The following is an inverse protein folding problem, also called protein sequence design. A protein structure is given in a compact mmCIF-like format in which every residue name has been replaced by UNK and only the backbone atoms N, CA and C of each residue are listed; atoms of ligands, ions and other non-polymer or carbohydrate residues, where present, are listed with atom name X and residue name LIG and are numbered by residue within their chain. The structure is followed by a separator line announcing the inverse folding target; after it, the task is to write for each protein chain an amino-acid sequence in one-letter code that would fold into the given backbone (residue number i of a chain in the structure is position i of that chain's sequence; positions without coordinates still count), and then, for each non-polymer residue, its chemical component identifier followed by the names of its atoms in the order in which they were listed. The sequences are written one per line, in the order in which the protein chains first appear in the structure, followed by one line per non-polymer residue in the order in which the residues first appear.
data_IF_201884185282
#
_entry.id   IF_201884185282
#
_cell.length_a   1.000
_cell.length_b   1.000
_cell.length_c   1.000
_cell.angle_alpha   90.00
_cell.angle_beta   90.00
_cell.angle_gamma   90.00
#
_symmetry.space_group_name_H-M   'P 1'
#
loop_
_entity.id
_entity.type
_entity.pdbx_description
1 polymer ?
#
# COMPACT_ATOMS: atom_id res chain seq x y z
N UNK A 1 -37.19 14.84 -3.55
CA UNK A 1 -35.90 15.97 -4.37
C UNK A 1 -34.91 15.87 -3.18
N UNK A 2 -34.18 15.12 -3.25
CA UNK A 2 -32.72 14.60 -2.04
C UNK A 2 -31.65 15.48 -2.45
N UNK A 3 -31.03 16.24 -1.52
CA UNK A 3 -29.99 16.90 -2.35
C UNK A 3 -28.53 15.99 -2.30
N UNK A 4 -28.21 16.38 -3.62
CA UNK A 4 -27.22 14.81 -3.66
C UNK A 4 -25.85 15.31 -3.11
N UNK A 5 -25.58 16.30 -2.00
CA UNK A 5 -24.56 16.56 -0.88
C UNK A 5 -24.62 16.23 0.06
N UNK A 6 -24.32 15.13 0.32
CA UNK A 6 -23.57 14.49 1.69
C UNK A 6 -22.54 15.99 2.33
N UNK A 7 -22.95 16.74 2.83
CA UNK A 7 -22.24 17.31 3.24
C UNK A 7 -21.99 17.03 4.95
N UNK A 8 -20.94 16.52 5.44
CA UNK A 8 -20.69 16.16 7.27
C UNK A 8 -21.08 17.67 7.75
N UNK A 9 -21.78 17.63 8.72
CA UNK A 9 -22.42 19.23 9.60
C UNK A 9 -21.05 19.55 9.64
N UNK A 10 -21.60 20.87 9.30
CA UNK A 10 -20.40 22.19 9.79
C UNK A 10 -21.38 22.77 11.07
N UNK A 11 -19.86 22.54 11.78
CA UNK A 11 -19.58 23.28 13.05
C UNK A 11 -20.15 24.97 12.69
N UNK A 12 -19.97 25.59 14.11
CA UNK A 12 -20.69 27.19 14.11
C UNK A 12 -19.83 27.77 13.26
N UNK A 13 -18.45 27.90 12.64
CA UNK A 13 -17.31 28.37 12.67
C UNK A 13 -16.75 28.64 11.18
N UNK A 14 -17.68 29.28 10.15
CA UNK A 14 -16.88 30.19 8.91
C UNK A 14 -17.39 29.04 8.05
N UNK A 15 -18.33 29.52 7.25
CA UNK A 15 -18.86 28.71 6.22
C UNK A 15 -17.85 28.38 4.54
N UNK A 16 -17.80 27.30 4.22
CA UNK A 16 -16.47 26.99 3.19
C UNK A 16 -16.55 28.22 2.07
N UNK A 17 -15.22 28.38 1.69
CA UNK A 17 -15.06 29.04 0.72
C UNK A 17 -15.83 28.53 -0.47
N UNK A 18 -16.37 29.57 -1.61
CA UNK A 18 -17.36 28.47 -2.85
C UNK A 18 -16.32 28.28 -3.44
N UNK A 19 -14.99 28.01 -3.77
CA UNK A 19 -13.55 27.38 -4.02
C UNK A 19 -13.82 26.21 -3.54
N UNK A 20 -13.48 26.07 -2.08
CA UNK A 20 -13.66 24.72 -1.88
C UNK A 20 -14.63 23.72 -1.87
N UNK A 21 -15.97 24.37 -2.19
CA UNK A 21 -17.28 23.61 -2.24
C UNK A 21 -17.03 23.01 -4.19
N UNK A 22 -16.38 24.00 -4.80
CA UNK A 22 -16.01 23.51 -6.44
C UNK A 22 -15.37 22.30 -6.05
N UNK A 23 -13.67 22.66 -5.30
CA UNK A 23 -12.86 21.89 -5.36
C UNK A 23 -13.54 20.25 -4.69
N UNK A 24 -13.96 20.15 -3.68
CA UNK A 24 -14.64 19.30 -3.29
C UNK A 24 -15.26 18.45 -4.34
N UNK A 25 -16.21 19.15 -5.28
CA UNK A 25 -17.29 18.40 -5.69
C UNK A 25 -16.38 17.70 -7.03
N UNK A 26 -15.40 18.60 -7.69
CA UNK A 26 -14.62 18.37 -8.48
C UNK A 26 -14.19 17.12 -8.22
N UNK A 27 -13.18 16.96 -7.01
CA UNK A 27 -12.66 15.46 -6.41
C UNK A 27 -13.38 14.91 -6.01
N UNK A 28 -14.76 14.50 -5.98
CA UNK A 28 -15.76 12.96 -5.55
C UNK A 28 -16.54 13.15 -6.75
N UNK A 29 -16.50 13.70 -8.02
CA UNK A 29 -16.50 13.61 -9.30
C UNK A 29 -15.50 12.36 -9.90
N UNK A 30 -14.01 13.16 -9.74
CA UNK A 30 -13.45 12.24 -9.93
C UNK A 30 -13.08 10.70 -9.26
N UNK A 31 -13.41 10.39 -8.23
CA UNK A 31 -13.45 9.59 -6.96
C UNK A 31 -14.30 8.60 -7.83
N UNK A 32 -15.69 8.92 -7.69
CA UNK A 32 -16.97 8.39 -8.10
C UNK A 32 -16.89 7.35 -9.82
N UNK A 33 -16.59 8.81 -10.63
CA UNK A 33 -15.76 8.03 -11.63
C UNK A 33 -15.12 6.79 -11.88
N UNK A 34 -13.75 7.17 -11.35
CA UNK A 34 -12.70 6.31 -11.16
C UNK A 34 -13.54 4.74 -10.35
N UNK A 35 -14.07 4.89 -9.51
CA UNK A 35 -14.69 3.88 -9.09
C UNK A 35 -15.75 2.90 -9.83
N UNK A 36 -16.72 3.94 -11.04
CA UNK A 36 -17.29 3.47 -12.00
C UNK A 36 -16.56 2.53 -13.13
N UNK A 37 -15.41 3.29 -12.88
CA UNK A 37 -14.59 2.60 -14.15
C UNK A 37 -13.96 1.06 -13.85
N UNK A 38 -13.30 0.85 -12.42
CA UNK A 38 -13.09 -0.09 -11.91
C UNK A 38 -13.88 -1.04 -12.11
N UNK A 39 -15.16 -0.50 -11.54
CA UNK A 39 -16.18 -1.88 -11.40
C UNK A 39 -16.50 -2.19 -12.48
N UNK A 40 -17.22 -1.53 -13.80
CA UNK A 40 -16.73 -1.58 -14.95
C UNK A 40 -16.15 -2.55 -15.86
N UNK A 41 -14.65 -2.30 -15.21
CA UNK A 41 -13.83 -2.93 -15.56
C UNK A 41 -13.70 -4.76 -14.75
N UNK A 42 -14.15 -4.46 -13.86
CA UNK A 42 -14.41 -6.04 -13.11
C UNK A 42 -14.98 -6.63 -13.66
N UNK A 43 -16.13 -6.21 -13.57
CA UNK A 43 -17.16 -6.88 -14.63
C UNK A 43 -17.28 -6.97 -15.75
N UNK A 44 -16.36 -6.49 -16.84
CA UNK A 44 -16.55 -7.09 -18.11
C UNK A 44 -15.23 -7.88 -18.16
N UNK A 45 -14.32 -7.72 -17.00
CA UNK A 45 -12.97 -8.29 -17.52
C UNK A 45 -12.98 -10.00 -18.01
N UNK A 46 -12.47 -10.36 -18.66
CA UNK A 46 -12.18 -11.91 -18.77
C UNK A 46 -11.83 -12.57 -17.24
N UNK A 47 -12.09 -14.08 -17.21
CA UNK A 47 -11.82 -14.59 -15.78
C UNK A 47 -10.12 -15.14 -16.03
N UNK A 48 -9.48 -15.04 -17.09
CA UNK A 48 -8.29 -15.42 -17.46
C UNK A 48 -6.93 -14.12 -16.18
N UNK A 49 -7.77 -13.26 -16.25
CA UNK A 49 -6.94 -11.88 -15.76
C UNK A 49 -6.92 -12.12 -14.53
N UNK A 50 -7.95 -12.71 -13.69
CA UNK A 50 -8.11 -12.61 -12.06
C UNK A 50 -7.04 -13.35 -11.58
N UNK A 51 -6.04 -14.17 -12.11
CA UNK A 51 -4.95 -14.78 -10.98
C UNK A 51 -3.91 -13.99 -11.15
N UNK A 52 -3.60 -13.05 -12.18
CA UNK A 52 -2.61 -11.97 -11.88
C UNK A 52 -2.80 -11.17 -11.19
N UNK A 53 -4.44 -10.27 -11.56
CA UNK A 53 -4.56 -9.40 -10.84
C UNK A 53 -4.75 -9.54 -8.93
N UNK A 54 -5.17 -10.94 -8.86
CA UNK A 54 -4.91 -11.75 -7.23
C UNK A 54 -3.67 -11.64 -6.32
N UNK A 55 -2.92 -11.97 -7.35
CA UNK A 55 -1.35 -12.22 -7.08
C UNK A 55 -0.86 -11.15 -7.12
N UNK A 56 -0.82 -9.89 -7.70
CA UNK A 56 -0.65 -9.00 -7.71
C UNK A 56 -0.55 -8.06 -6.20
N UNK A 57 -2.29 -7.91 -6.38
CA UNK A 57 -2.69 -7.22 -5.19
C UNK A 57 -2.31 -7.72 -3.70
N UNK A 58 -2.23 -9.19 -4.14
CA UNK A 58 -1.59 -10.00 -2.41
C UNK A 58 0.09 -9.10 -1.90
N UNK A 59 0.72 -9.07 -3.19
CA UNK A 59 2.14 -8.77 -2.92
C UNK A 59 2.02 -7.45 -2.68
N UNK A 60 1.24 -6.49 -3.27
CA UNK A 60 1.00 -5.15 -3.15
C UNK A 60 0.36 -4.50 -1.59
N UNK A 61 -0.54 -5.53 -0.96
CA UNK A 61 -1.21 -5.16 0.33
C UNK A 61 0.22 -5.85 1.56
N UNK A 62 0.58 -6.74 1.18
CA UNK A 62 1.63 -7.19 1.94
C UNK A 62 2.96 -6.53 1.65
N UNK A 63 3.63 -5.79 0.82
CA UNK A 63 4.84 -5.02 1.04
C UNK A 63 4.08 -3.43 1.91
N UNK A 64 2.90 -2.83 1.44
CA UNK A 64 1.81 -1.63 2.10
C UNK A 64 1.63 -1.58 3.24
N UNK A 65 1.40 -2.64 3.67
CA UNK A 65 1.27 -3.37 5.67
C UNK A 65 2.41 -2.99 5.98
N UNK A 66 3.91 -4.14 5.74
CA UNK A 66 5.04 -3.90 6.23
C UNK A 66 5.63 -2.58 6.39
N UNK A 67 5.50 -1.80 5.21
CA UNK A 67 5.91 -0.42 5.18
C UNK A 67 5.13 0.88 6.15
N UNK A 68 4.02 0.34 6.21
CA UNK A 68 2.83 1.03 7.39
C UNK A 68 3.75 0.68 8.72
N UNK A 69 3.83 -0.04 8.59
CA UNK A 69 4.40 -0.69 10.23
C UNK A 69 6.16 -0.38 10.50
N UNK A 70 6.39 0.13 9.36
CA UNK A 70 8.23 1.02 9.51
C UNK A 70 9.04 0.27 9.17
N UNK A 71 8.55 -1.11 8.26
CA UNK A 71 9.50 -1.82 8.20
C UNK A 71 10.37 -1.48 6.43
N UNK A 72 11.70 -0.92 6.70
CA UNK A 72 12.46 -0.39 5.34
C UNK A 72 13.36 -1.47 4.35
N UNK A 73 12.97 -1.56 3.22
CA UNK A 73 13.22 -2.63 2.38
C UNK A 73 12.88 -2.25 1.18
N UNK A 74 14.10 -2.97 0.32
CA UNK A 74 13.23 -2.82 -1.48
C UNK A 74 13.06 -4.18 -1.73
N UNK A 75 12.27 -3.69 -3.13
CA UNK A 75 10.90 -4.84 -3.68
C UNK A 75 11.80 -6.09 -3.92
N UNK A 76 13.22 -6.52 -3.91
CA UNK A 76 14.15 -7.58 -4.17
C UNK A 76 14.48 -8.47 -2.81
N UNK A 77 14.58 -7.25 -1.62
CA UNK A 77 15.15 -8.16 -0.18
C UNK A 77 13.31 -8.89 0.43
N UNK A 78 12.49 -7.72 -0.08
CA UNK A 78 10.97 -8.52 -0.11
C UNK A 78 10.81 -10.00 -0.17
N UNK A 79 11.13 -10.11 -1.52
CA UNK A 79 11.13 -11.15 -2.56
C UNK A 79 11.77 -12.39 -1.95
N UNK A 80 13.63 -11.73 -1.48
CA UNK A 80 14.15 -12.88 -0.85
C UNK A 80 14.06 -13.42 0.60
N UNK A 81 13.22 -12.33 1.67
CA UNK A 81 13.05 -12.85 2.61
C UNK A 81 11.55 -13.38 2.55
N UNK A 82 10.34 -13.11 1.91
CA UNK A 82 9.60 -14.27 1.86
C UNK A 82 9.52 -15.40 0.83
N UNK A 83 10.99 -15.77 0.46
CA UNK A 83 11.67 -17.25 -0.05
C UNK A 83 12.27 -17.86 1.49
N UNK A 84 12.12 -17.05 2.10
CA UNK A 84 13.08 -17.82 3.64
C UNK A 84 14.64 -17.43 3.45
N UNK A 85 15.15 -16.53 2.64
CA UNK A 85 16.54 -16.23 2.16
C UNK A 85 17.52 -15.87 3.25
N UNK A 86 16.87 -14.43 3.69
CA UNK A 86 17.43 -12.84 4.19
C UNK A 86 16.24 -12.72 5.51
N UNK A 87 16.73 -12.35 6.36
CA UNK A 87 15.73 -11.22 7.13
C UNK A 87 15.18 -9.94 6.58
N UNK A 88 14.30 -9.75 7.01
CA UNK A 88 13.44 -8.41 6.26
C UNK A 88 14.14 -6.99 6.46
N UNK A 89 14.18 -6.91 8.30
CA UNK A 89 15.02 -5.46 8.50
C UNK A 89 15.73 -6.30 8.93
N UNK A 90 17.42 -5.45 8.91
CA UNK A 90 18.77 -5.66 9.93
C UNK A 90 18.63 -5.75 11.27
N UNK A 91 17.81 -4.63 11.73
CA UNK A 91 17.94 -4.30 12.99
C UNK A 91 16.00 -4.15 13.50
N UNK A 92 15.68 -4.80 14.96
CA UNK A 92 14.93 -5.14 15.42
C UNK A 92 13.73 -3.67 15.37
N UNK A 93 12.86 -3.32 14.81
CA UNK A 93 12.14 -2.21 15.45
C UNK A 93 11.21 -2.05 16.47
N UNK A 94 11.43 -0.81 17.11
CA UNK A 94 10.80 -1.14 18.57
C UNK A 94 9.02 -1.35 18.83
N UNK A 95 8.16 -1.08 17.87
CA UNK A 95 7.15 -1.20 17.98
C UNK A 95 6.30 -1.81 16.55
N UNK A 96 7.17 -1.86 15.68
CA UNK A 96 6.62 -2.93 14.52
C UNK A 96 6.34 -4.02 14.96
N UNK A 97 5.24 -4.64 14.50
CA UNK A 97 4.65 -5.90 14.59
C UNK A 97 5.81 -6.94 13.64
N UNK A 98 6.40 -8.16 14.33
CA UNK A 98 6.80 -9.35 13.54
C UNK A 98 6.43 -9.58 12.16
N UNK A 99 7.28 -9.70 11.15
CA UNK A 99 7.46 -8.81 9.54
C UNK A 99 6.20 -11.11 9.51
N UNK A 100 6.62 -12.14 9.44
CA UNK A 100 6.05 -12.81 9.04
C UNK A 100 4.90 -12.92 9.80
N UNK A 101 4.37 -12.80 11.58
CA UNK A 101 2.98 -12.62 11.94
C UNK A 101 2.40 -11.52 11.16
N UNK A 102 2.75 -10.93 11.20
CA UNK A 102 1.50 -9.76 10.19
C UNK A 102 1.32 -10.13 8.58
N UNK A 103 2.32 -10.70 8.07
CA UNK A 103 1.88 -11.23 6.83
C UNK A 103 0.94 -12.83 6.76
N UNK A 104 1.35 -13.63 6.99
CA UNK A 104 0.72 -14.31 7.51
C UNK A 104 -0.80 -14.21 8.12
N UNK A 105 -0.75 -13.57 8.88
CA UNK A 105 -2.29 -12.66 10.20
C UNK A 105 -2.85 -12.66 8.56
N UNK A 106 -2.26 -11.82 7.61
CA UNK A 106 -3.12 -11.28 6.33
C UNK A 106 -3.89 -11.65 5.43
N UNK A 107 -2.62 -12.80 5.18
CA UNK A 107 -3.04 -13.77 4.27
C UNK A 107 -4.31 -14.71 4.91
N UNK A 108 -3.92 -15.06 5.82
CA UNK A 108 -5.55 -15.98 6.67
C UNK A 108 -6.45 -15.37 6.43
N UNK A 109 -6.43 -13.72 6.74
CA UNK A 109 -7.13 -12.91 6.48
C UNK A 109 -8.26 -12.93 4.85
N UNK A 110 -7.20 -12.64 4.02
CA UNK A 110 -7.69 -12.79 2.53
C UNK A 110 -8.28 -14.08 2.08
N UNK A 111 -7.55 -15.13 2.85
CA UNK A 111 -8.41 -16.71 2.35
C UNK A 111 -9.80 -16.27 2.80
N UNK A 112 -10.20 -15.25 3.56
CA UNK A 112 -11.71 -15.79 3.87
C UNK A 112 -12.65 -14.12 2.86
N UNK A 113 -11.80 -13.33 1.86
CA UNK A 113 -12.62 -12.39 1.19
C UNK A 113 -13.36 -13.68 0.06
N UNK A 114 -14.89 -12.59 0.05
CA UNK A 114 -15.82 -12.63 -0.79
C UNK A 114 -15.60 -12.43 -2.41
N UNK A 115 -14.29 -12.40 -2.83
CA UNK A 115 -13.82 -12.65 -4.07
C UNK A 115 -12.99 -13.31 -3.86
N UNK A 116 -13.33 -14.47 -4.93
CA UNK A 116 -12.70 -15.71 -5.11
C UNK A 116 -11.33 -16.09 -5.56
N UNK A 117 -11.08 -15.24 -6.50
CA UNK A 117 -9.68 -15.01 -6.84
C UNK A 117 -8.58 -14.70 -6.14
N UNK A 118 -8.71 -13.75 -5.07
CA UNK A 118 -7.71 -12.98 -4.17
C UNK A 118 -7.90 -14.24 -2.75
N UNK A 119 -8.96 -15.06 -2.50
CA UNK A 119 -9.19 -15.97 -1.45
C UNK A 119 -8.61 -17.32 -1.97
N UNK A 120 -8.31 -17.78 -3.25
CA UNK A 120 -7.16 -19.04 -3.81
C UNK A 120 -6.23 -18.54 -3.80
N UNK A 121 -5.51 -17.13 -4.72
CA UNK A 121 -3.98 -16.73 -3.98
C UNK A 121 -3.84 -17.09 -3.08
N UNK A 122 -4.19 -16.11 -1.96
CA UNK A 122 -4.09 -16.40 -0.65
C UNK A 122 -3.90 -17.71 -0.02
N UNK A 123 -4.43 -18.82 0.13
CA UNK A 123 -4.69 -19.72 0.37
C UNK A 123 -3.41 -20.86 -0.29
N UNK A 124 -2.51 -20.02 -1.49
CA UNK A 124 -1.44 -20.93 -2.12
C UNK A 124 -0.65 -20.02 -1.34
N UNK A 125 -0.37 -18.15 -1.42
CA UNK A 125 0.78 -17.92 -0.73
C UNK A 125 0.71 -17.95 0.91
N UNK A 126 -0.04 -18.20 1.42
CA UNK A 126 0.15 -19.12 3.14
C UNK A 126 1.22 -19.92 3.37
N UNK A 127 0.75 -20.70 2.10
CA UNK A 127 1.75 -22.15 2.16
C UNK A 127 2.80 -21.73 1.62
N UNK A 128 2.87 -20.86 0.54
CA UNK A 128 4.78 -20.37 -0.06
C UNK A 128 5.15 -19.32 0.99
N UNK A 129 4.45 -18.64 2.15
CA UNK A 129 5.54 -18.00 3.14
C UNK A 129 6.75 -18.55 3.49
N UNK A 130 8.00 -18.79 3.25
CA UNK A 130 8.96 -19.12 3.81
C UNK A 130 9.81 -18.43 4.77
N UNK A 131 9.20 -17.24 4.71
CA UNK A 131 10.12 -16.58 5.81
C UNK A 131 10.76 -17.29 7.29
N UNK A 132 11.42 -16.80 7.65
CA UNK A 132 12.12 -16.90 8.89
C UNK A 132 10.80 -16.93 9.88
N UNK A 133 10.86 -18.24 11.16
CA UNK A 133 10.16 -17.51 12.32
C UNK A 133 10.29 -16.61 12.92
N UNK A 134 9.89 -16.04 13.69
CA UNK A 134 10.25 -14.81 14.59
C UNK A 134 10.15 -15.47 15.77
N UNK A 135 11.43 -15.14 16.82
CA UNK A 135 11.33 -15.87 18.14
C UNK A 135 10.30 -14.87 19.04
N UNK A 136 9.05 -15.55 19.22
CA UNK A 136 7.69 -15.53 19.99
C UNK A 136 6.83 -14.95 19.39
N UNK A 137 6.40 -15.55 18.14
CA UNK A 137 5.23 -14.67 17.12
C UNK A 137 4.00 -14.54 17.82
N UNK A 138 3.57 -15.04 18.87
CA UNK A 138 1.85 -15.21 19.69
C UNK A 138 1.87 -13.69 19.74
N UNK A 139 2.09 -12.73 20.55
CA UNK A 139 1.77 -11.63 20.82
C UNK A 139 1.27 -10.50 19.33
N UNK A 140 2.61 -10.92 18.58
CA UNK A 140 2.83 -10.41 17.29
C UNK A 140 1.14 -10.82 16.36
N UNK A 141 0.85 -12.16 16.35
CA UNK A 141 -0.61 -12.38 15.86
C UNK A 141 -1.73 -12.20 16.77
N UNK A 142 -1.11 -11.89 17.61
CA UNK A 142 -2.63 -11.24 18.55
C UNK A 142 -2.89 -10.19 17.98
N UNK A 143 -1.99 -9.07 18.02
CA UNK A 143 -2.20 -7.74 17.92
C UNK A 143 -2.43 -7.45 16.26
N UNK A 144 -1.98 -8.26 15.44
CA UNK A 144 -2.21 -8.00 13.72
C UNK A 144 -3.66 -8.75 14.43
N UNK A 145 -4.42 -9.99 14.48
CA UNK A 145 -6.00 -10.34 14.80
C UNK A 145 -7.15 -9.01 15.24
N UNK A 146 -6.39 -8.69 16.27
CA UNK A 146 -7.06 -7.49 16.84
C UNK A 146 -7.74 -6.23 15.99
N UNK A 147 -5.97 -5.75 15.50
CA UNK A 147 -6.44 -4.78 14.42
C UNK A 147 -7.22 -4.79 13.41
N UNK A 148 -7.13 -6.27 12.84
CA UNK A 148 -8.09 -6.89 11.63
C UNK A 148 -9.34 -7.09 12.52
N UNK A 149 -9.99 -6.99 13.40
CA UNK A 149 -11.58 -7.02 14.39
C UNK A 149 -12.31 -5.86 14.25
N UNK A 150 -10.85 -5.14 15.27
CA UNK A 150 -11.46 -3.87 15.20
C UNK A 150 -11.61 -2.61 14.16
N UNK A 151 -11.01 -3.33 12.99
CA UNK A 151 -11.17 -2.54 11.62
C UNK A 151 -12.41 -2.67 10.83
N UNK A 152 -12.96 -3.74 11.20
CA UNK A 152 -13.68 -4.57 10.62
C UNK A 152 -15.33 -3.90 11.22
N UNK A 153 -15.44 -4.25 12.55
CA UNK A 153 -16.29 -3.22 13.45
C UNK A 153 -16.50 -1.87 13.09
N UNK A 154 -15.14 -1.22 13.22
CA UNK A 154 -15.31 0.28 12.88
C UNK A 154 -16.04 0.62 11.42
N UNK A 155 -15.73 -0.55 10.56
CA UNK A 155 -16.51 -0.51 8.67
C UNK A 155 -17.65 -0.98 8.85
N UNK A 156 -18.22 -1.50 9.80
CA UNK A 156 -19.84 -2.42 10.02
C UNK A 156 -20.49 -0.98 10.84
N UNK A 157 -19.96 -0.72 11.15
CA UNK A 157 -20.60 0.48 11.95
C UNK A 157 -21.26 1.62 10.78
N UNK A 158 -20.39 1.88 10.09
CA UNK A 158 -20.80 2.83 8.79
C UNK A 158 -22.09 2.50 7.93
N UNK A 159 -22.91 3.65 7.85
CA UNK A 159 -24.32 4.14 7.52
C UNK A 159 -24.08 3.70 6.18
N UNK A 160 -25.14 2.89 5.28
CA UNK A 160 -24.56 2.45 4.15
C UNK A 160 -25.46 4.05 3.28
N UNK A 161 -24.12 4.30 2.04
CA UNK A 161 -24.77 5.61 1.35
C UNK A 161 -24.21 4.72 -0.26
N UNK A 162 -25.07 5.27 -1.25
CA UNK A 162 -25.03 5.09 -2.80
C UNK A 162 -23.68 5.50 -3.18
N UNK A 163 -22.65 6.56 -2.51
CA UNK A 163 -21.71 7.13 -2.66
C UNK A 163 -20.91 7.48 -1.55
N UNK A 164 -19.53 6.62 -1.22
CA UNK A 164 -18.85 6.35 -0.33
C UNK A 164 -18.30 7.14 0.60
N UNK A 165 -18.63 8.77 0.60
CA UNK A 165 -18.03 10.34 0.74
C UNK A 165 -18.07 10.33 1.96
N UNK A 166 -19.79 10.33 2.59
CA UNK A 166 -19.96 10.41 3.94
C UNK A 166 -19.34 9.13 5.02
N UNK A 167 -19.28 8.19 4.66
CA UNK A 167 -18.69 6.74 4.88
C UNK A 167 -17.10 6.80 5.30
N UNK A 168 -16.26 7.25 4.51
CA UNK A 168 -14.96 7.40 4.49
C UNK A 168 -14.73 9.21 5.15
N UNK A 169 -15.64 9.85 5.79
CA UNK A 169 -15.80 11.44 6.86
C UNK A 169 -16.17 10.23 8.22
N UNK A 170 -16.98 9.56 8.19
CA UNK A 170 -17.04 8.64 9.26
C UNK A 170 -16.34 8.00 9.69
N UNK A 171 -15.11 7.43 8.87
CA UNK A 171 -14.67 6.36 8.82
C UNK A 171 -13.11 7.29 9.31
N UNK A 172 -13.10 8.25 8.68
CA UNK A 172 -11.21 8.97 9.16
C UNK A 172 -11.76 9.75 11.13
N UNK A 173 -13.15 10.06 11.29
CA UNK A 173 -13.67 10.26 12.34
C UNK A 173 -13.31 9.20 13.48
N UNK A 174 -13.71 7.88 13.21
CA UNK A 174 -13.66 7.22 13.84
C UNK A 174 -12.20 6.33 14.35
N UNK A 175 -11.59 6.30 13.53
CA UNK A 175 -10.17 5.93 13.31
C UNK A 175 -9.15 6.88 14.14
N UNK A 176 -9.87 8.57 13.99
CA UNK A 176 -9.16 9.41 15.36
C UNK A 176 -9.52 9.20 16.50
N UNK A 177 -10.93 8.39 16.83
CA UNK A 177 -10.96 8.12 18.38
C UNK A 177 -10.57 6.72 18.89
N UNK A 178 -10.03 5.75 18.22
CA UNK A 178 -9.81 4.40 17.82
C UNK A 178 -8.16 4.69 18.46
N UNK A 179 -8.08 4.26 19.91
CA UNK A 179 -6.81 4.18 20.46
C UNK A 179 -5.42 3.15 19.69
N UNK A 180 -5.93 2.52 19.13
CA UNK A 180 -5.09 1.81 18.19
C UNK A 180 -4.55 2.10 16.82
N UNK A 181 -5.51 3.00 16.24
CA UNK A 181 -5.73 3.56 14.49
C UNK A 181 -5.25 5.30 14.70
N UNK A 182 -5.35 5.84 16.07
CA UNK A 182 -5.48 7.42 15.79
C UNK A 182 -3.82 7.24 15.82
N UNK A 183 -3.19 8.36 14.94
CA UNK A 183 -1.89 8.83 15.43
C UNK A 183 -1.26 9.34 16.09
N UNK A 184 -0.46 8.74 16.68
CA UNK A 184 0.43 8.47 18.11
C UNK A 184 1.23 10.04 18.09
N UNK A 185 0.70 11.09 19.09
CA UNK A 185 1.57 12.40 19.06
C UNK A 185 2.69 12.22 19.30
N UNK A 186 3.32 13.67 18.72
CA UNK A 186 4.79 13.99 18.61
C UNK A 186 5.48 14.11 20.31
N UNK A 187 6.03 13.32 20.95
CA UNK A 187 6.45 13.39 22.01
C UNK A 187 7.73 13.88 22.02
N UNK A 188 8.01 15.03 22.15
CA UNK A 188 9.97 15.86 22.33
C UNK A 188 10.18 15.23 23.98
N UNK A 189 11.13 14.52 24.21
CA UNK A 189 11.28 14.02 25.56
C UNK A 189 13.17 14.50 26.14
N UNK A 190 12.77 15.61 26.78
CA UNK A 190 14.66 15.94 27.15
C UNK A 190 15.13 14.86 27.90
N UNK A 191 15.96 14.65 27.08
CA UNK A 191 17.41 13.80 27.72
C UNK A 191 18.50 14.22 28.36
N UNK A 192 19.14 13.81 29.48
CA UNK A 192 20.58 14.59 29.53
C UNK A 192 21.80 13.41 29.00
N UNK A 193 22.83 14.30 27.83
CA UNK A 193 23.79 13.84 27.82
C UNK A 193 25.04 14.24 27.77
N UNK A 194 25.73 14.02 28.74
CA UNK A 194 27.09 14.59 29.05
C UNK A 194 27.03 16.13 29.53
N UNK A 195 25.87 16.17 30.74
CA UNK A 195 25.58 17.56 31.06
C UNK A 195 24.88 18.61 30.13
N UNK A 196 24.27 18.27 29.40
CA UNK A 196 23.56 18.90 28.38
C UNK A 196 22.19 18.15 28.55
N UNK A 197 21.21 19.21 28.42
CA UNK A 197 19.74 18.88 28.05
C UNK A 197 19.60 18.62 26.76
N UNK A 198 19.31 17.60 25.96
CA UNK A 198 19.14 17.57 24.08
C UNK A 198 17.66 17.09 24.22
N UNK A 199 17.05 17.30 23.61
CA UNK A 199 15.54 17.00 23.01
C UNK A 199 15.89 15.89 22.14
N UNK A 200 15.17 15.20 22.43
CA UNK A 200 15.09 13.75 21.22
C UNK A 200 13.62 13.79 20.82
N UNK A 201 13.46 13.14 19.41
CA UNK A 201 11.96 12.71 19.18
C UNK A 201 11.98 11.56 19.19
N UNK A 202 10.77 11.01 20.13
CA UNK A 202 10.77 9.53 20.27
C UNK A 202 10.23 8.72 18.84
N UNK A 203 10.73 7.70 18.88
CA UNK A 203 9.39 6.81 17.69
C UNK A 203 8.46 6.02 18.03
N UNK A 204 7.60 6.07 17.45
CA UNK A 204 6.03 6.01 17.27
C UNK A 204 5.66 4.63 16.73
N UNK A 205 4.44 4.07 18.03
CA UNK A 205 4.16 3.20 17.10
C UNK A 205 2.83 3.20 16.01
N UNK A 206 3.21 2.53 14.86
CA UNK A 206 2.93 2.92 13.83
C UNK A 206 1.32 2.59 13.28
N UNK A 207 0.52 3.18 13.26
CA UNK A 207 -1.11 3.26 13.27
C UNK A 207 -1.39 1.95 11.83
N UNK A 208 -2.06 0.89 12.26
CA UNK A 208 -2.02 -0.40 11.07
C UNK A 208 -3.05 0.31 10.46
N UNK A 209 -2.96 0.81 9.66
CA UNK A 209 -4.08 1.62 8.37
C UNK A 209 -4.41 0.52 7.54
N UNK A 210 -3.37 -0.55 7.53
CA UNK A 210 -4.10 -1.69 6.56
C UNK A 210 -4.64 -2.49 6.50
N UNK A 211 -5.34 -2.88 7.57
CA UNK A 211 -6.46 -3.81 8.12
C UNK A 211 -7.70 -2.29 7.95
N UNK A 212 -7.97 -1.33 8.07
CA UNK A 212 -8.81 -0.43 7.72
C UNK A 212 -9.09 -0.10 6.39
N UNK A 213 -7.90 -0.47 5.61
CA UNK A 213 -8.07 -0.16 4.03
C UNK A 213 -7.98 -1.72 3.49
N UNK A 214 -7.62 -2.65 4.04
CA UNK A 214 -8.36 -3.92 3.40
C UNK A 214 -10.10 -4.25 3.97
N UNK A 215 -10.25 -3.89 4.97
CA UNK A 215 -11.71 -3.90 5.64
C UNK A 215 -12.81 -3.30 4.83
N UNK A 216 -12.75 -1.55 4.25
CA UNK A 216 -13.45 -0.84 4.00
C UNK A 216 -13.83 -1.55 2.04
N UNK A 217 -13.16 -2.11 1.69
CA UNK A 217 -13.72 -2.93 0.19
C UNK A 217 -14.62 -3.59 0.68
N UNK A 218 -15.16 -4.25 2.03
CA UNK A 218 -16.55 -4.88 2.38
C UNK A 218 -17.19 -4.00 2.28
N UNK A 219 -17.37 -3.15 2.76
CA UNK A 219 -18.59 -1.69 2.92
C UNK A 219 -18.67 -1.33 1.52
N UNK A 220 -17.70 -1.07 0.51
CA UNK A 220 -18.13 -0.45 -1.35
C UNK A 220 -18.76 -1.75 -1.91
N UNK A 221 -18.39 -2.95 -0.76
CA UNK A 221 -19.82 -4.16 -1.91
C UNK A 221 -20.98 -4.36 -1.27
N UNK A 222 -21.05 -4.14 0.00
CA UNK A 222 -22.12 -4.21 1.02
C UNK A 222 -23.38 -2.79 0.36
N UNK A 223 -22.58 -1.84 -0.16
CA UNK A 223 -23.66 -0.50 -1.14
C UNK A 223 -24.05 -0.90 -2.03
N UNK A 224 -23.34 -1.70 -2.75
CA UNK A 224 -23.12 -2.23 -4.24
C UNK A 224 -22.35 -1.25 -5.01
N UNK A 225 -21.20 -0.24 -4.39
CA UNK A 225 -20.48 0.32 -4.98
C UNK A 225 -19.14 -0.61 -5.79
N UNK A 226 -19.12 -1.35 -5.42
CA UNK A 226 -18.23 -2.52 -6.48
C UNK A 226 -18.48 -3.79 -6.44
N UNK A 227 -18.23 -4.47 -7.01
CA UNK A 227 -18.85 -5.72 -7.63
C UNK A 227 -17.75 -7.02 -6.43
N UNK A 228 -16.15 -6.93 -6.26
CA UNK A 228 -15.23 -7.39 -5.62
C UNK A 228 -15.00 -6.42 -4.06
N UNK A 229 -14.42 -7.51 -3.41
CA UNK A 229 -13.82 -6.64 -2.15
C UNK A 229 -11.96 -6.95 -2.71
N UNK A 230 -11.67 -6.05 -2.81
CA UNK A 230 -10.13 -5.61 -3.39
C UNK A 230 -9.27 -4.57 -2.65
N UNK A 231 -8.33 -4.70 -1.97
CA UNK A 231 -7.80 -3.90 -0.67
C UNK A 231 -7.17 -2.73 -1.56
N UNK A 232 -7.36 -1.60 -0.52
CA UNK A 232 -7.45 -0.04 -0.82
C UNK A 232 -6.49 0.66 -0.49
N UNK A 233 -5.26 -0.31 -0.89
CA UNK A 233 -3.60 0.20 -0.36
C UNK A 233 -3.80 1.57 -0.37
N UNK A 234 -3.44 2.56 0.78
CA UNK A 234 -3.09 4.22 0.72
C UNK A 234 -4.46 5.10 0.82
N UNK A 235 -5.94 4.17 0.96
CA UNK A 235 -6.67 5.17 1.05
C UNK A 235 -6.55 5.87 2.32
N UNK A 236 -6.20 5.71 3.90
CA UNK A 236 -6.18 6.30 4.87
C UNK A 236 -5.00 7.34 5.11
N UNK A 237 -5.15 8.51 4.67
CA UNK A 237 -4.78 9.60 4.98
C UNK A 237 -4.44 10.17 6.40
N UNK A 238 -3.61 9.66 7.27
CA UNK A 238 -3.20 10.35 8.67
C UNK A 238 -3.30 11.84 9.03
N UNK A 239 -2.85 12.43 8.03
CA UNK A 239 -2.65 13.95 7.80
C UNK A 239 -4.44 14.67 7.92
N UNK A 240 -5.06 13.71 7.60
CA UNK A 240 -7.05 13.80 7.54
C UNK A 240 -7.45 13.33 9.19
N UNK A 241 -6.54 12.48 9.72
CA UNK A 241 -7.11 11.85 10.87
C UNK A 241 -6.97 12.80 12.31
N UNK A 242 -7.70 13.58 12.99
CA UNK A 242 -8.06 14.26 13.92
C UNK A 242 -8.80 14.09 15.12
N UNK A 243 -8.34 14.36 16.16
CA UNK A 243 -9.17 13.90 16.92
C UNK A 243 -11.14 15.46 16.71
N UNK A 244 -11.41 15.04 17.49
CA UNK A 244 -12.89 15.03 16.97
C UNK A 244 -13.42 16.71 17.09
N UNK A 245 -12.19 17.19 17.66
CA UNK A 245 -12.80 18.20 18.77
C UNK A 245 -11.82 19.60 17.82
N UNK A 246 -10.71 19.35 16.97
CA UNK A 246 -9.82 20.30 16.48
C UNK A 246 -9.78 19.91 14.58
N UNK A 247 -11.20 20.58 13.68
CA UNK A 247 -11.29 20.39 12.53
C UNK A 247 -11.19 22.10 12.02
N UNK A 248 -10.25 22.52 11.95
CA UNK A 248 -10.44 24.00 11.58
C UNK A 248 -10.73 24.23 10.17
N UNK A 249 -10.78 22.78 9.30
CA UNK A 249 -10.89 22.76 7.62
C UNK A 249 -11.37 21.54 7.74
N UNK A 250 -13.12 21.41 8.00
CA UNK A 250 -13.29 20.43 7.37
C UNK A 250 -13.77 19.96 5.98
N UNK A 251 -13.42 21.32 4.88
CA UNK A 251 -13.85 20.61 3.64
C UNK A 251 -12.65 20.62 2.99
N UNK A 252 -11.33 21.05 3.45
CA UNK A 252 -9.80 20.29 3.19
C UNK A 252 -9.81 18.69 3.29
N UNK A 253 -10.04 18.31 4.93
CA UNK A 253 -10.42 17.05 4.87
C UNK A 253 -11.09 15.83 3.68
N UNK A 254 -12.27 16.38 3.59
CA UNK A 254 -12.95 16.07 2.76
C UNK A 254 -12.20 16.11 1.26
N UNK A 255 -11.68 16.67 1.13
CA UNK A 255 -10.89 17.16 -0.41
C UNK A 255 -10.18 15.78 -0.42
N UNK A 256 -8.93 15.87 0.66
CA UNK A 256 -7.87 15.25 0.94
C UNK A 256 -8.60 13.59 0.85
N UNK A 257 -9.27 13.06 1.15
CA UNK A 257 -10.11 11.70 1.85
C UNK A 257 -10.46 11.37 0.83
N UNK A 258 -11.30 12.58 -0.75
CA UNK A 258 -11.94 11.97 -1.88
C UNK A 258 -10.41 11.95 -2.87
N UNK A 259 -9.59 12.75 -2.56
CA UNK A 259 -8.25 12.59 -3.30
C UNK A 259 -7.80 10.74 -3.51
N UNK A 260 -7.56 10.30 -2.02
CA UNK A 260 -6.78 9.15 -1.60
C UNK A 260 -7.67 8.26 -2.08
N UNK A 261 -9.16 8.77 -1.98
CA UNK A 261 -10.23 7.63 -2.76
C UNK A 261 -9.44 7.14 -4.41
N UNK A 262 -10.05 8.16 -5.02
CA UNK A 262 -9.63 8.39 -6.18
C UNK A 262 -8.42 7.81 -6.38
N UNK A 263 -7.33 8.02 -6.49
CA UNK A 263 -5.63 7.46 -6.32
C UNK A 263 -5.84 6.20 -5.92
N UNK A 264 -6.19 5.27 -5.02
CA UNK A 264 -6.39 3.91 -4.69
C UNK A 264 -7.12 3.05 -5.93
N UNK A 265 -8.36 4.01 -6.21
CA UNK A 265 -8.94 3.62 -7.42
C UNK A 265 -8.49 3.30 -8.80
N UNK A 266 -7.70 4.25 -9.01
CA UNK A 266 -6.69 4.55 -10.32
C UNK A 266 -5.98 3.41 -9.78
N UNK A 267 -5.01 3.56 -8.87
CA UNK A 267 -3.94 2.48 -8.53
C UNK A 267 -4.22 1.21 -9.43
N UNK A 268 -5.94 0.35 -8.37
CA UNK A 268 -6.62 -0.90 -8.77
C UNK A 268 -6.45 -1.06 -10.74
N UNK A 269 -7.19 0.14 -11.11
CA UNK A 269 -7.36 0.50 -12.53
C UNK A 269 -6.19 -0.04 -13.09
N UNK A 270 -5.05 0.33 -12.90
CA UNK A 270 -3.65 0.24 -13.64
C UNK A 270 -3.44 -1.20 -13.51
N UNK A 271 -3.11 -1.60 -11.96
CA UNK A 271 -2.97 -2.98 -11.85
C UNK A 271 -3.81 -4.23 -13.33
N UNK A 272 -5.60 -3.32 -13.14
CA UNK A 272 -6.01 -4.52 -13.57
C UNK A 272 -5.56 -4.24 -15.47
N UNK A 273 -5.34 -2.99 -15.82
CA UNK A 273 -4.43 -3.34 -17.32
C UNK A 273 -3.43 -3.80 -17.43
N UNK A 274 -2.33 -3.27 -16.25
CA UNK A 274 -1.37 -4.23 -16.49
C UNK A 274 -1.56 -5.90 -16.50
N UNK A 275 -2.35 -6.37 -15.87
CA UNK A 275 -2.81 -7.56 -15.71
C UNK A 275 -3.58 -8.24 -17.15
N UNK A 276 -4.03 -7.23 -18.08
CA UNK A 276 -4.79 -7.27 -19.31
C UNK A 276 -3.72 -7.35 -20.20
N UNK A 277 -2.82 -7.00 -20.10
CA UNK A 277 -1.77 -6.85 -21.14
C UNK A 277 -0.65 -7.86 -21.25
N UNK A 278 -0.20 -8.26 -19.48
CA UNK A 278 -0.02 -9.68 -19.32
C UNK A 278 -0.62 -10.60 -19.92
N UNK A 279 -1.98 -11.21 -20.09
CA UNK A 279 -2.29 -12.06 -20.35
C UNK A 279 -3.00 -11.72 -22.20
N UNK A 280 -2.94 -10.72 -22.76
CA UNK A 280 -2.47 -10.56 -24.47
C UNK A 280 -1.11 -11.16 -24.31
N UNK A 281 -0.12 -10.35 -24.09
CA UNK A 281 1.22 -11.54 -24.26
C UNK A 281 1.57 -12.48 -24.35
N UNK A 282 0.62 -12.78 -23.49
CA UNK A 282 0.96 -14.58 -22.82
C UNK A 282 -0.10 -15.09 -24.37
N UNK A 283 -0.93 -14.97 -24.43
CA UNK A 283 -2.56 -15.81 -25.62
C UNK A 283 -1.28 -15.50 -26.93
N UNK A 284 -0.72 -14.31 -27.13
CA UNK A 284 0.28 -14.59 -28.35
C UNK A 284 1.96 -15.40 -28.45
N UNK A 285 2.63 -15.29 -27.28
CA UNK A 285 3.57 -16.11 -26.75
C UNK A 285 3.46 -17.31 -27.04
N UNK A 286 1.88 -17.85 -26.82
CA UNK A 286 1.95 -19.42 -26.21
C UNK A 286 0.74 -19.84 -27.07
N UNK A 287 0.17 -18.76 -28.31
CA UNK A 287 -0.80 -19.42 -28.99
C UNK A 287 -0.58 -20.87 -30.07
N UNK A 288 0.97 -21.19 -29.99
CA UNK A 288 0.80 -22.50 -30.80
C UNK A 288 1.70 -23.66 -30.35
N UNK A 289 1.83 -23.42 -28.78
CA UNK A 289 2.22 -24.70 -27.81
C UNK A 289 0.82 -25.09 -27.61
N UNK A 290 1.26 -26.73 -26.77
CA UNK A 290 0.11 -27.46 -26.42
C UNK A 290 -1.17 -27.00 -25.66
N UNK A 291 -2.00 -27.24 -25.40
CA UNK A 291 -3.33 -26.33 -24.82
C UNK A 291 -3.28 -27.01 -23.36
N UNK A 292 -2.46 -28.33 -23.34
CA UNK A 292 -2.02 -28.78 -21.81
C UNK A 292 -0.76 -27.91 -21.00
N UNK A 293 -0.30 -27.42 -21.46
CA UNK A 293 0.92 -26.50 -21.06
C UNK A 293 0.25 -25.44 -20.02
N UNK A 294 0.79 -25.71 -18.75
CA UNK A 294 0.59 -25.06 -17.15
C UNK A 294 1.92 -23.98 -17.74
N UNK A 295 2.63 -23.79 -18.52
CA UNK A 295 3.69 -22.83 -18.50
C UNK A 295 2.98 -21.12 -18.68
N UNK A 296 1.86 -21.19 -19.51
CA UNK A 296 0.93 -19.81 -19.45
C UNK A 296 1.06 -19.34 -17.43
N UNK A 297 0.57 -20.27 -17.11
CA UNK A 297 0.22 -19.83 -15.67
C UNK A 297 1.35 -19.71 -15.16
N UNK A 298 2.45 -20.41 -14.80
CA UNK A 298 3.44 -19.88 -14.60
C UNK A 298 4.28 -18.13 -14.73
N UNK A 299 3.84 -18.59 -16.03
CA UNK A 299 4.46 -16.69 -15.87
C UNK A 299 3.58 -15.75 -15.64
N UNK A 300 1.91 -15.80 -15.54
CA UNK A 300 0.91 -15.40 -15.33
C UNK A 300 1.43 -15.03 -13.48
N UNK A 301 1.81 -16.01 -12.92
CA UNK A 301 1.96 -15.33 -11.95
C UNK A 301 3.52 -14.47 -11.51
N UNK A 302 4.25 -14.92 -11.99
CA UNK A 302 5.43 -14.43 -11.70
C UNK A 302 5.44 -13.24 -12.11
N UNK A 303 4.81 -12.74 -13.12
CA UNK A 303 4.55 -10.98 -13.87
C UNK A 303 3.65 -10.58 -12.04
N UNK A 304 2.64 -10.89 -12.03
CA UNK A 304 1.79 -10.69 -11.13
C UNK A 304 2.31 -10.49 -9.59
N UNK A 305 3.15 -11.64 -8.93
CA UNK A 305 3.51 -11.73 -7.94
C UNK A 305 5.12 -10.93 -7.63
N UNK A 306 5.94 -12.02 -8.87
CA UNK A 306 7.37 -11.56 -8.55
C UNK A 306 8.24 -12.75 -8.62
N UNK A 307 9.32 -12.11 -8.12
CA UNK A 307 10.27 -13.46 -8.21
C UNK A 307 10.38 -14.42 -7.40
N UNK A 308 9.60 -16.09 -7.21
CA UNK A 308 9.58 -16.76 -6.16
C UNK A 308 10.52 -17.88 -6.67
N UNK A 309 11.09 -18.93 -5.49
CA UNK A 309 11.88 -20.47 -5.39
C UNK A 309 10.30 -21.40 -5.87
N UNK A 310 11.58 -22.53 -6.42
CA UNK A 310 10.60 -23.91 -7.01
C UNK A 310 9.33 -24.37 -5.81
N UNK A 311 10.13 -24.42 -4.82
CA UNK A 311 8.84 -25.15 -3.72
C UNK A 311 7.51 -23.86 -3.54
N UNK A 312 7.66 -22.45 -3.84
CA UNK A 312 6.58 -21.82 -3.85
C UNK A 312 5.65 -21.85 -4.50
N UNK A 313 6.25 -21.93 -5.78
CA UNK A 313 6.02 -22.45 -6.90
C UNK A 313 4.94 -23.36 -7.18
N UNK A 314 5.11 -24.26 -6.69
CA UNK A 314 4.81 -25.99 -6.22
C UNK A 314 4.00 -25.75 -5.10
N UNK A 315 4.05 -25.01 -4.16
CA UNK A 315 2.42 -25.01 -3.33
C UNK A 315 1.38 -23.65 -3.62
N UNK A 316 2.08 -22.39 -4.45
CA UNK A 316 0.83 -21.70 -5.37
C UNK A 316 0.16 -22.31 -6.23
N UNK A 317 0.23 -23.13 -7.09
CA UNK A 317 0.13 -23.39 -8.32
C UNK A 317 -0.47 -25.52 -8.19
N UNK A 318 -0.46 -25.34 -6.95
CA UNK A 318 -0.45 -27.27 -7.08
C UNK A 318 0.08 -28.20 -7.47
N UNK A 319 1.25 -27.74 -7.83
CA UNK A 319 1.95 -28.49 -9.20
C UNK A 319 3.13 -29.04 -8.53
N UNK A 320 3.67 -30.38 -8.93
CA UNK A 320 4.69 -31.64 -8.45
C UNK A 320 5.79 -30.61 -8.67
N UNK A 321 6.86 -31.15 -7.84
CA UNK A 321 8.44 -30.81 -8.45
C UNK A 321 8.46 -30.97 -10.26
N UNK A 322 8.15 -32.13 -10.31
CA UNK A 322 8.25 -32.43 -11.71
C UNK A 322 7.62 -31.62 -13.06
N UNK A 323 6.22 -31.10 -12.21
CA UNK A 323 5.61 -30.01 -13.11
C UNK A 323 6.13 -28.79 -13.07
N UNK A 324 6.52 -28.17 -12.00
CA UNK A 324 7.16 -27.11 -12.18
C UNK A 324 8.69 -26.96 -12.84
N UNK A 325 9.14 -28.10 -12.74
CA UNK A 325 10.77 -28.51 -13.59
C UNK A 325 10.56 -28.25 -14.73
N UNK A 326 9.29 -28.96 -15.25
CA UNK A 326 8.85 -28.53 -16.92
C UNK A 326 8.03 -26.88 -17.22
N UNK A 327 7.64 -26.72 -16.46
CA UNK A 327 7.06 -25.27 -16.74
C UNK A 327 8.49 -24.24 -17.02
N UNK A 328 9.21 -24.39 -15.93
CA UNK A 328 10.50 -23.50 -16.19
C UNK A 328 11.47 -23.73 -16.92
N UNK A 329 11.21 -25.01 -17.11
CA UNK A 329 12.25 -25.61 -18.57
C UNK A 329 11.39 -24.67 -19.62
N UNK A 330 9.88 -24.80 -20.22
CA UNK A 330 9.49 -24.65 -21.16
C UNK A 330 9.30 -22.76 -21.32
N UNK A 331 9.81 -21.94 -19.91
CA UNK A 331 9.57 -20.49 -19.58
C UNK A 331 11.27 -20.11 -20.14
N UNK A 332 12.63 -21.04 -19.85
CA UNK A 332 13.61 -20.99 -20.17
C UNK A 332 14.08 -21.17 -21.62
N UNK A 333 13.33 -21.79 -22.32
CA UNK A 333 13.49 -22.28 -23.57
C UNK A 333 13.02 -21.03 -24.65
N UNK A 334 11.72 -20.44 -23.80
CA UNK A 334 11.15 -19.14 -24.55
C UNK A 334 12.15 -17.63 -24.14
N UNK A 335 12.91 -17.73 -23.71
CA UNK A 335 13.35 -16.94 -23.19
C UNK A 335 12.78 -16.22 -22.14
N UNK A 336 11.89 -16.49 -21.67
CA UNK A 336 10.83 -15.83 -21.04
C UNK A 336 11.21 -15.42 -19.35
N UNK A 337 12.64 -16.17 -18.97
CA UNK A 337 12.74 -16.66 -17.59
C UNK A 337 14.33 -15.94 -17.12
N UNK A 338 14.25 -15.01 -16.20
CA UNK A 338 15.40 -14.06 -15.64
C UNK A 338 15.76 -15.54 -13.87
N UNK A 339 16.86 -15.85 -13.77
CA UNK A 339 17.09 -16.44 -12.59
C UNK A 339 18.30 -15.71 -11.74
N UNK A 340 18.01 -15.49 -10.48
CA UNK A 340 19.44 -15.19 -9.48
C UNK A 340 19.21 -16.54 -8.67
N UNK A 341 20.25 -15.97 -8.45
CA UNK A 341 21.00 -17.22 -7.08
C UNK A 341 21.32 -16.67 -5.90
N UNK A 342 20.54 -16.50 -4.78
CA UNK A 342 21.07 -15.93 -3.77
C UNK A 342 21.32 -17.15 -2.27
N UNK A 343 22.25 -17.18 -1.66
CA UNK A 343 22.53 -18.02 -0.57
C UNK A 343 22.57 -19.61 -1.27
N UNK A 344 22.67 -19.89 -2.40
CA UNK A 344 22.25 -21.31 -3.04
C UNK A 344 21.07 -21.11 -3.51
N UNK A 345 20.47 -20.98 -3.35
CA UNK A 345 18.68 -20.50 -3.98
C UNK A 345 18.45 -19.88 -4.78
N UNK A 346 17.97 -20.50 -6.02
CA UNK A 346 17.43 -19.96 -7.46
C UNK A 346 16.00 -19.49 -6.87
N UNK A 347 15.92 -18.11 -7.33
CA UNK A 347 14.25 -17.45 -7.37
C UNK A 347 14.27 -17.19 -9.25
N UNK A 348 13.02 -17.40 -9.51
CA UNK A 348 12.57 -17.62 -10.80
C UNK A 348 11.96 -16.37 -11.18
N UNK A 349 11.80 -15.47 -12.11
CA UNK A 349 11.02 -13.96 -12.15
C UNK A 349 11.26 -14.31 -13.70
N UNK A 350 10.18 -13.63 -14.27
CA UNK A 350 9.78 -13.10 -15.96
C UNK A 350 10.66 -12.18 -16.33
N UNK A 351 11.02 -12.75 -17.41
CA UNK A 351 12.23 -11.49 -18.45
C UNK A 351 10.89 -10.59 -18.98
N UNK A 352 10.85 -9.44 -18.30
CA UNK A 352 10.13 -8.14 -18.98
C UNK A 352 11.13 -8.03 -19.97
N UNK A 353 10.83 -8.39 -21.37
CA UNK A 353 11.03 -7.58 -22.17
C UNK A 353 9.53 -6.61 -22.65
N UNK A 354 10.05 -5.48 -21.84
CA UNK A 354 9.79 -4.18 -22.20
C UNK A 354 10.29 -4.35 -24.04
N UNK A 355 9.58 -4.17 -24.87
CA UNK A 355 9.89 -3.50 -25.91
C UNK A 355 10.45 -2.15 -25.41
N UNK A 356 11.70 -1.57 -25.63
CA UNK A 356 12.05 -0.19 -25.16
C UNK A 356 10.86 0.67 -25.82
N UNK A 357 10.20 0.94 -25.31
CA UNK A 357 9.45 2.50 -25.65
C UNK A 357 10.60 3.62 -26.53
N UNK A 358 10.92 3.03 -27.89
CA UNK A 358 11.39 3.83 -28.40
C UNK A 358 11.46 4.92 -27.62
N UNK A 359 12.31 5.57 -27.39
CA UNK A 359 12.25 6.81 -26.26
C UNK A 359 11.43 7.65 -26.70
N UNK A 360 9.74 8.13 -26.42
CA UNK A 360 9.08 9.01 -26.51
C UNK A 360 9.57 10.07 -26.65
N UNK A 361 10.44 11.06 -27.42
CA UNK A 361 10.78 11.97 -27.68
C UNK A 361 10.04 12.96 -26.31
N UNK A 362 10.86 12.84 -25.30
CA UNK A 362 10.85 13.55 -23.90
C UNK A 362 11.78 14.12 -24.75
N UNK A 363 10.96 15.59 -24.92
CA UNK A 363 12.11 16.91 -24.96
C UNK A 363 12.92 16.87 -24.08
N UNK A 364 14.15 16.73 -24.34
CA UNK A 364 15.33 16.81 -23.37
C UNK A 364 15.48 17.87 -22.49
N UNK A 365 14.28 18.00 -21.59
CA UNK A 365 14.91 18.70 -20.43
C UNK A 365 15.42 17.62 -19.12
N UNK A 366 16.54 17.52 -19.09
CA UNK A 366 17.62 17.16 -17.92
C UNK A 366 16.93 18.32 -17.08
N UNK A 367 16.32 17.39 -15.63
CA UNK A 367 16.23 18.17 -14.09
C UNK A 367 17.22 18.15 -13.70
N UNK A 368 17.72 19.05 -14.52
CA UNK A 368 19.20 20.24 -13.90
C UNK A 368 17.28 21.53 -12.91
N UNK A 369 17.72 21.66 -11.91
CA UNK A 369 17.53 22.79 -11.51
C UNK A 369 18.28 23.95 -12.01
N UNK A 370 17.47 24.72 -12.10
CA UNK A 370 18.16 25.83 -12.74
C UNK A 370 18.82 26.84 -11.77
N UNK A 371 20.06 27.30 -12.50
CA UNK A 371 20.68 27.84 -11.66
C UNK A 371 20.42 28.99 -10.55
N UNK A 372 19.12 29.06 -11.00
CA UNK A 372 18.78 30.16 -10.50
C UNK A 372 17.56 29.56 -8.92
N UNK A 373 17.05 28.52 -9.15
CA UNK A 373 16.64 27.20 -8.52
C UNK A 373 17.69 27.02 -7.50
N UNK A 374 19.05 26.71 -7.59
CA UNK A 374 19.72 26.00 -6.92
C UNK A 374 20.18 27.56 -5.83
N UNK A 375 20.39 28.45 -6.50
CA UNK A 375 21.09 29.93 -5.84
C UNK A 375 19.88 30.32 -4.67
N UNK A 376 18.59 30.30 -5.18
CA UNK A 376 17.09 30.27 -4.07
C UNK A 376 17.57 29.23 -3.14
N UNK A 377 17.76 27.97 -3.32
CA UNK A 377 17.80 26.90 -1.99
C UNK A 377 18.70 27.07 -1.68
N UNK A 378 19.86 27.96 -1.93
CA UNK A 378 21.40 28.11 -1.29
C UNK A 378 21.39 29.35 -0.40
N UNK A 379 20.65 30.22 -0.88
CA UNK A 379 20.21 31.40 -0.34
C UNK A 379 19.12 31.03 1.03
N UNK A 380 18.08 30.08 0.43
CA UNK A 380 17.24 29.67 1.58
C UNK A 380 18.09 29.10 3.33
N UNK A 381 19.04 28.17 2.53
CA UNK A 381 19.83 27.46 3.70
C UNK A 381 20.62 28.03 4.29
N UNK A 382 21.38 29.57 3.39
CA UNK A 382 22.02 30.59 4.09
C UNK A 382 20.84 31.65 5.25
N UNK A 383 19.68 31.53 4.44
CA UNK A 383 18.81 32.46 5.39
C UNK A 383 18.75 31.51 7.13
N UNK A 384 18.50 30.12 7.10
CA UNK A 384 18.14 28.88 7.70
C UNK A 384 19.47 29.37 8.94
N UNK A 385 20.67 28.97 8.50
CA UNK A 385 21.95 28.91 9.20
C UNK A 385 21.89 30.31 10.10
N UNK A 386 21.61 31.29 9.07
CA UNK A 386 21.69 32.89 9.72
C UNK A 386 20.67 33.11 11.25
N UNK A 387 19.62 32.20 10.80
CA UNK A 387 18.60 32.27 12.12
C UNK A 387 18.46 31.30 12.89
N UNK A 388 19.61 30.01 12.78
CA UNK A 388 19.87 29.41 13.88
C UNK A 388 21.53 29.71 14.72
N UNK A 389 22.62 30.76 14.17
CA UNK A 389 23.35 31.23 14.19
C UNK A 389 22.90 32.09 15.30
N UNK A 390 21.94 32.96 15.22
CA UNK A 390 21.37 34.30 15.75
C UNK A 390 20.24 33.52 17.04
N UNK A 391 20.41 31.90 17.04
CA UNK A 391 19.40 31.59 18.11
C UNK A 391 21.11 30.88 19.40
N UNK A 392 22.01 30.29 18.87
CA UNK A 392 23.17 30.14 19.29
C UNK A 392 23.53 31.08 20.32
N UNK A 393 23.89 32.25 19.51
CA UNK A 393 24.18 33.94 20.43
C UNK A 393 23.14 34.40 21.20
N UNK A 394 22.22 34.12 21.25
CA UNK A 394 20.91 34.44 22.31
C UNK A 394 21.18 33.81 23.92
N UNK A 395 21.67 32.65 23.29
CA UNK A 395 21.99 31.42 24.54
C UNK A 395 23.14 31.84 25.45
N UNK A 396 24.49 32.56 24.34
CA UNK A 396 25.49 32.58 24.91
C UNK A 396 25.59 33.81 25.51
N UNK A 397 24.35 34.73 25.78
CA UNK A 397 24.04 36.44 26.11
C UNK A 397 23.22 35.99 27.34
N UNK A 398 22.53 35.07 27.73
CA UNK A 398 22.07 34.81 28.96
C UNK A 398 22.47 34.42 29.90
N UNK A 399 24.05 33.50 29.52
CA UNK A 399 24.96 33.26 30.53
C UNK A 399 25.89 34.06 31.22
N UNK A 400 25.89 35.15 30.11
CA UNK A 400 26.87 36.46 31.14
C UNK A 400 26.21 37.70 32.18
N UNK A 401 25.36 37.61 32.61
CA UNK A 401 24.33 38.57 33.40
C UNK A 401 24.04 37.50 34.69
N UNK A 402 24.73 37.25 35.53
CA UNK A 402 24.34 36.73 37.08
C UNK A 402 25.61 37.11 37.78
#
# INVERSE_FOLDING_TARGET
MTSPLAFPCYGPDEPPSPADIEALCATQVHAARALGQLDAALTWCPPDIYPILAARLIRETLISALRQEGHAFTDARFHAWFAGLVPLSDEPLQFALAPRALVTTLLAEMTRSSWAPLADAARGFEKACLALRDLDNHPAVEAALAAIDEAAALVADLEPAPLPFAALAALHRAIGQSPRFAPAERAIEPITLGGRQVAIERARPPSPRWAVEYAFAAHLRATGALSAVLPLNGLIRLDTVRAADVDEKPAHAAIVQSEALRDALNHLNSLLVEARDICRDLADRYSGKRASSRAPQLYGLLSGFGPLRSSQIEAVLGATRLGVRTMLAALSQAGDLTIETLSGVKLYSVTHTRAPLAPSALTDEPGHFSSEALEDYDAALAQIDALLARYDDRDDRSDGES
#
